data_IF_235150914504
#
_entry.id   IF_235150914504
#
_cell.length_a   1.000
_cell.length_b   1.000
_cell.length_c   1.000
_cell.angle_alpha   90.00
_cell.angle_beta   90.00
_cell.angle_gamma   90.00
#
_symmetry.space_group_name_H-M   'P 1'
#
loop_
_entity.id
_entity.type
_entity.pdbx_description
1 polymer ?
#
# COMPACT_ATOMS: atom_id res chain seq x y z
N UNK A 1 4.52 18.00 25.65
CA UNK A 1 2.78 17.44 25.46
C UNK A 1 3.28 16.72 23.83
N UNK A 2 2.19 16.32 23.26
CA UNK A 2 2.25 15.54 21.93
C UNK A 2 1.97 16.40 21.18
N UNK A 3 2.96 16.74 20.17
CA UNK A 3 2.43 17.80 19.08
C UNK A 3 0.95 17.75 18.03
N UNK A 4 0.82 16.32 18.45
CA UNK A 4 -0.45 15.62 17.46
C UNK A 4 -1.44 16.36 18.07
N UNK A 5 -1.70 15.71 19.22
CA UNK A 5 -3.13 16.42 20.19
C UNK A 5 -2.99 18.17 20.49
N UNK A 6 -2.01 18.60 20.04
CA UNK A 6 -2.06 20.08 19.99
C UNK A 6 -2.51 20.55 18.96
N UNK A 7 -2.07 19.93 17.87
CA UNK A 7 -2.24 20.31 16.48
C UNK A 7 -4.17 20.28 16.19
N UNK A 8 -4.37 19.21 16.89
CA UNK A 8 -5.89 18.43 16.89
C UNK A 8 -6.88 19.42 17.43
N UNK A 9 -6.54 19.44 18.68
CA UNK A 9 -7.22 20.78 19.27
C UNK A 9 -7.09 22.24 18.64
N UNK A 10 -6.28 22.40 18.11
CA UNK A 10 -6.77 23.98 17.32
C UNK A 10 -7.49 24.29 16.64
N UNK A 11 -7.69 25.43 16.71
CA UNK A 11 -9.02 26.33 15.91
C UNK A 11 -8.36 26.28 14.69
N UNK A 12 -8.17 26.37 13.17
CA UNK A 12 -7.51 26.38 12.16
C UNK A 12 -8.05 28.02 11.54
N UNK A 13 -7.17 28.63 11.03
CA UNK A 13 -7.46 29.75 10.55
C UNK A 13 -8.42 29.50 8.92
N UNK A 14 -9.23 30.28 8.52
CA UNK A 14 -10.68 30.02 7.62
C UNK A 14 -9.91 29.17 6.56
N UNK A 15 -8.51 29.69 6.20
CA UNK A 15 -8.08 28.86 4.99
C UNK A 15 -7.68 27.81 5.12
N UNK A 16 -7.02 27.31 6.70
CA UNK A 16 -6.14 26.04 6.48
C UNK A 16 -7.20 24.72 6.78
N UNK A 17 -8.56 25.21 7.03
CA UNK A 17 -9.69 24.24 7.76
C UNK A 17 -9.20 23.16 7.00
N UNK A 18 -9.24 23.15 5.59
CA UNK A 18 -9.36 21.58 4.48
C UNK A 18 -8.22 20.69 5.00
N UNK A 19 -6.86 21.62 5.37
CA UNK A 19 -5.60 20.86 5.16
C UNK A 19 -5.10 20.47 7.16
N UNK A 20 -6.30 21.05 7.93
CA UNK A 20 -6.19 20.36 9.43
C UNK A 20 -6.99 19.06 9.52
N UNK A 21 -8.78 19.64 8.39
CA UNK A 21 -9.55 18.36 8.35
C UNK A 21 -8.63 17.10 7.46
N UNK A 22 -8.24 17.26 6.50
CA UNK A 22 -6.99 16.08 6.23
C UNK A 22 -5.73 15.45 7.18
N UNK A 23 -5.58 16.51 8.03
CA UNK A 23 -4.57 15.87 9.33
C UNK A 23 -5.48 15.41 10.07
N UNK A 24 -6.32 15.73 10.79
CA UNK A 24 -7.44 14.56 11.34
C UNK A 24 -7.79 13.53 11.16
N UNK A 25 -7.92 13.21 9.83
CA UNK A 25 -8.59 11.93 8.68
C UNK A 25 -7.41 11.13 9.16
N UNK A 26 -6.02 11.78 8.46
CA UNK A 26 -4.85 10.85 8.47
C UNK A 26 -4.72 10.41 9.90
N UNK A 27 -4.73 10.96 10.72
CA UNK A 27 -4.62 10.82 12.37
C UNK A 27 -5.29 9.61 12.51
N UNK A 28 -6.61 9.91 12.32
CA UNK A 28 -7.45 8.13 12.40
C UNK A 28 -7.56 7.03 12.13
N UNK A 29 -6.76 7.07 10.48
CA UNK A 29 -6.22 6.39 9.46
C UNK A 29 -5.33 5.33 9.90
N UNK A 30 -4.50 6.09 10.85
CA UNK A 30 -3.14 5.63 11.21
C UNK A 30 -3.24 5.12 12.78
N UNK A 31 -4.78 5.31 13.53
CA UNK A 31 -4.98 4.49 14.58
C UNK A 31 -5.33 2.97 14.38
N UNK A 32 -5.97 2.93 13.15
CA UNK A 32 -6.15 1.61 12.16
C UNK A 32 -5.24 1.04 11.41
N UNK A 33 -4.60 1.50 10.87
CA UNK A 33 -2.96 0.90 10.59
C UNK A 33 -2.38 -0.23 10.93
N UNK A 34 -2.42 -1.56 10.36
CA UNK A 34 -1.27 -2.43 10.80
C UNK A 34 -0.06 -2.59 10.74
N UNK A 35 0.31 -1.81 9.83
CA UNK A 35 1.85 -1.71 9.49
C UNK A 35 2.70 -0.47 9.11
N UNK A 36 3.44 0.02 9.56
CA UNK A 36 4.25 1.02 9.40
C UNK A 36 3.38 2.03 10.41
N UNK A 37 3.25 1.79 11.54
CA UNK A 37 2.39 2.29 12.26
C UNK A 37 3.20 3.91 12.60
N UNK A 38 4.74 2.99 13.13
CA UNK A 38 5.24 4.35 13.98
C UNK A 38 6.16 5.36 12.69
N UNK A 39 6.63 4.79 11.43
CA UNK A 39 6.47 5.64 10.61
C UNK A 39 5.83 6.56 10.17
N UNK A 40 4.58 6.82 9.88
CA UNK A 40 3.15 6.91 9.96
C UNK A 40 3.18 8.01 10.92
N UNK A 41 3.11 7.47 12.29
CA UNK A 41 3.23 8.34 13.23
C UNK A 41 4.26 9.69 13.42
N UNK A 42 5.38 9.66 13.08
CA UNK A 42 6.32 9.92 12.97
C UNK A 42 5.94 11.39 11.66
N UNK A 43 5.16 10.85 10.45
CA UNK A 43 5.06 11.59 9.38
C UNK A 43 3.57 12.54 9.81
N UNK A 44 2.80 12.02 10.27
CA UNK A 44 1.83 12.76 11.37
C UNK A 44 2.24 13.99 12.07
N UNK A 45 3.71 13.50 13.14
CA UNK A 45 4.00 14.66 13.48
C UNK A 45 4.64 15.88 12.93
N UNK A 46 5.16 15.37 11.64
CA UNK A 46 5.68 16.35 10.88
C UNK A 46 5.15 17.42 10.24
N UNK A 47 3.56 16.25 9.81
CA UNK A 47 2.58 17.16 9.02
C UNK A 47 2.09 18.18 10.42
N UNK A 48 1.78 17.95 11.63
CA UNK A 48 1.40 18.53 12.72
C UNK A 48 2.13 19.81 13.19
N UNK A 49 3.71 19.23 12.78
CA UNK A 49 4.46 20.94 13.53
C UNK A 49 4.39 21.92 12.01
N UNK A 50 4.15 21.30 10.92
CA UNK A 50 4.33 22.26 9.50
C UNK A 50 2.81 23.05 9.68
N UNK A 51 1.68 22.56 10.00
CA UNK A 51 0.47 23.41 10.09
C UNK A 51 0.39 24.03 11.60
N UNK A 52 1.13 23.81 12.19
CA UNK A 52 1.20 24.26 13.42
C UNK A 52 1.90 25.83 13.23
N UNK A 53 2.87 26.14 12.61
CA UNK A 53 3.87 26.62 12.13
C UNK A 53 3.36 28.14 11.28
N UNK A 54 2.47 27.54 9.77
CA UNK A 54 1.69 27.87 9.50
C UNK A 54 0.49 29.08 10.11
N UNK A 55 -0.14 28.02 10.63
CA UNK A 55 -1.14 28.94 11.77
C UNK A 55 -0.63 30.20 12.34
N UNK A 56 0.55 29.74 13.09
CA UNK A 56 1.17 30.83 14.25
C UNK A 56 1.54 31.95 13.28
N UNK A 57 2.46 31.88 11.80
CA UNK A 57 3.29 32.30 11.09
C UNK A 57 1.72 33.53 10.64
N UNK A 58 0.99 32.63 10.38
CA UNK A 58 -1.01 33.65 9.42
C UNK A 58 -1.29 34.38 10.97
N UNK A 59 -1.44 34.05 11.77
CA UNK A 59 -1.82 34.72 13.00
C UNK A 59 -1.17 35.85 13.31
N UNK A 60 0.19 35.83 13.43
CA UNK A 60 1.68 36.74 13.08
C UNK A 60 1.26 37.58 12.49
N UNK A 61 0.76 37.57 11.34
CA UNK A 61 0.56 38.48 10.12
C UNK A 61 1.68 38.98 9.13
N UNK A 62 2.97 37.93 9.64
CA UNK A 62 4.00 37.71 8.77
C UNK A 62 3.93 36.96 7.22
N UNK A 63 3.16 35.95 7.13
CA UNK A 63 2.70 35.31 5.70
C UNK A 63 1.60 35.78 4.58
N UNK A 64 1.05 36.94 5.03
CA UNK A 64 0.21 38.13 4.60
C UNK A 64 1.43 39.04 3.37
N UNK A 65 2.51 39.21 4.28
CA UNK A 65 3.80 39.86 3.45
C UNK A 65 4.67 39.57 2.01
N UNK A 66 4.17 37.96 2.04
CA UNK A 66 4.59 37.21 0.65
C UNK A 66 3.44 37.03 -0.43
N UNK A 67 3.25 37.28 -1.28
CA UNK A 67 2.06 37.35 -2.00
C UNK A 67 2.17 35.55 -3.01
N UNK A 68 2.05 35.00 -1.86
CA UNK A 68 2.26 33.24 -2.99
C UNK A 68 1.22 32.70 -2.28
N UNK A 69 -0.17 32.07 -3.05
CA UNK A 69 -1.35 31.30 -2.21
C UNK A 69 -0.65 29.88 -3.19
N UNK A 70 0.28 29.72 -4.01
CA UNK A 70 1.07 28.23 -4.60
C UNK A 70 1.29 27.33 -3.24
N UNK A 71 2.20 27.78 -2.61
CA UNK A 71 2.91 26.87 -1.73
C UNK A 71 1.66 26.08 -0.93
N UNK A 72 0.15 27.13 -0.43
CA UNK A 72 -0.39 26.40 0.25
C UNK A 72 -1.25 25.70 -0.12
N UNK A 73 -1.71 26.08 -1.79
CA UNK A 73 -2.25 24.84 -2.51
C UNK A 73 -1.67 23.68 -2.66
N UNK A 74 -0.46 23.63 -3.01
CA UNK A 74 0.30 22.54 -3.01
C UNK A 74 0.16 21.67 -1.68
N UNK A 75 0.52 22.06 -0.80
CA UNK A 75 0.08 21.48 0.54
C UNK A 75 -1.24 20.88 0.87
N UNK A 76 -1.97 21.17 0.41
CA UNK A 76 -3.35 20.54 0.63
C UNK A 76 -3.45 19.57 -0.22
N UNK A 77 -2.90 19.54 -1.28
CA UNK A 77 -3.09 18.20 -2.34
C UNK A 77 -2.10 17.28 -1.83
N UNK A 78 -0.91 17.50 -1.43
CA UNK A 78 -0.23 16.83 -0.93
C UNK A 78 -0.63 15.91 0.14
N UNK A 79 -1.74 16.89 1.28
CA UNK A 79 -2.25 16.33 2.74
C UNK A 79 -3.44 15.28 2.04
N UNK A 80 -3.99 16.03 0.77
CA UNK A 80 -5.13 14.72 0.50
C UNK A 80 -4.73 13.53 0.03
N UNK A 81 -3.53 13.52 -0.81
CA UNK A 81 -2.27 12.19 -1.51
C UNK A 81 -2.16 11.85 -0.23
N UNK A 82 -1.51 12.48 0.85
CA UNK A 82 -1.40 11.27 2.27
C UNK A 82 -2.42 10.68 2.98
N UNK A 83 -3.36 11.71 2.77
CA UNK A 83 -4.84 10.97 3.69
C UNK A 83 -5.47 9.91 2.79
N UNK A 84 -5.13 9.75 1.73
CA UNK A 84 -5.84 9.26 0.68
C UNK A 84 -4.89 7.84 0.61
N UNK A 85 -3.70 7.63 0.60
CA UNK A 85 -3.05 6.92 0.84
C UNK A 85 -3.27 5.78 2.05
N UNK A 86 -2.82 6.60 3.26
CA UNK A 86 -2.64 5.97 4.88
C UNK A 86 -4.64 5.41 4.94
N UNK A 87 -5.37 5.83 4.35
CA UNK A 87 -6.48 5.09 4.80
C UNK A 87 -6.40 3.95 3.94
N UNK A 88 -5.99 3.95 2.47
CA UNK A 88 -5.86 2.61 1.99
C UNK A 88 -4.99 1.63 2.43
N UNK A 89 -3.91 1.95 2.92
CA UNK A 89 -2.81 1.52 3.76
C UNK A 89 -3.49 0.62 4.95
N UNK A 90 -4.43 1.32 5.91
CA UNK A 90 -5.07 1.15 6.68
C UNK A 90 -6.05 0.08 6.75
N UNK A 91 -6.75 -0.02 5.11
CA UNK A 91 -7.99 -1.41 4.96
C UNK A 91 -7.16 -2.21 4.28
N UNK A 92 -6.01 -2.47 3.77
CA UNK A 92 -5.24 -3.31 3.33
C UNK A 92 -5.24 -5.24 4.64
N UNK A 93 -5.27 -5.89 3.63
CA UNK A 93 -4.98 -7.02 4.62
C UNK A 93 -3.37 -7.87 4.77
N UNK A 94 -3.13 -8.22 5.73
CA UNK A 94 -2.12 -8.54 6.32
C UNK A 94 -0.68 -8.94 4.94
N UNK A 95 -1.36 -9.78 4.47
CA UNK A 95 -0.58 -10.09 3.33
C UNK A 95 -0.16 -9.32 2.52
N UNK A 96 -0.95 -8.77 1.50
CA UNK A 96 -0.83 -7.65 0.87
C UNK A 96 0.01 -6.56 1.83
N UNK A 97 -0.18 -5.94 2.66
CA UNK A 97 0.97 -4.98 3.16
C UNK A 97 2.33 -5.64 3.78
N UNK A 98 2.13 -7.32 4.07
CA UNK A 98 3.75 -7.49 4.42
C UNK A 98 4.54 -7.77 2.62
N UNK A 99 3.82 -7.99 1.08
CA UNK A 99 4.36 -8.20 0.16
C UNK A 99 4.29 -6.79 -0.55
N UNK A 100 3.81 -5.66 0.46
CA UNK A 100 3.95 -4.45 -0.57
C UNK A 100 5.04 -3.08 0.49
N UNK A 101 5.45 -4.15 1.39
CA UNK A 101 6.53 -3.33 2.45
C UNK A 101 7.44 -2.59 1.72
N UNK A 102 8.27 -2.96 1.37
CA UNK A 102 9.12 -2.27 0.87
C UNK A 102 8.34 -0.77 -0.21
N UNK A 103 7.49 -0.90 -1.14
CA UNK A 103 7.03 -0.06 -1.46
C UNK A 103 6.46 0.84 -1.12
N UNK A 104 5.70 0.28 0.30
CA UNK A 104 5.21 1.45 1.47
C UNK A 104 5.78 2.28 2.19
N UNK A 105 7.15 1.57 2.52
CA UNK A 105 8.30 2.11 3.42
C UNK A 105 8.89 3.69 2.45
N UNK A 106 9.42 3.31 1.24
CA UNK A 106 9.92 3.99 0.41
C UNK A 106 8.53 5.45 -0.07
N UNK A 107 7.24 5.38 -0.16
CA UNK A 107 6.40 5.99 -0.56
C UNK A 107 6.24 6.90 0.66
N UNK A 108 6.06 6.47 1.87
CA UNK A 108 6.10 6.96 3.29
C UNK A 108 7.30 8.24 3.05
N UNK A 109 8.43 7.43 3.08
CA UNK A 109 9.87 8.31 2.64
C UNK A 109 9.55 9.52 2.01
N UNK A 110 9.18 9.02 0.79
CA UNK A 110 8.61 10.22 0.17
C UNK A 110 8.23 11.27 0.22
N UNK A 111 7.13 11.30 0.55
CA UNK A 111 6.18 11.93 1.55
C UNK A 111 6.82 12.86 2.16
N UNK A 112 7.90 12.43 3.50
CA UNK A 112 8.56 12.72 4.15
C UNK A 112 9.83 13.44 3.90
N UNK A 113 10.30 13.35 2.62
CA UNK A 113 10.92 14.47 2.24
C UNK A 113 10.03 15.62 1.13
N UNK A 114 9.00 15.77 0.67
CA UNK A 114 8.33 16.22 0.30
C UNK A 114 8.16 17.37 1.21
N UNK A 115 7.55 16.56 2.35
CA UNK A 115 7.14 17.85 4.04
C UNK A 115 7.99 18.42 4.15
N UNK A 116 9.52 17.71 4.07
CA UNK A 116 10.74 18.01 4.61
C UNK A 116 11.40 19.36 3.86
N UNK A 117 10.99 19.71 2.51
CA UNK A 117 11.51 20.61 1.74
C UNK A 117 10.61 21.82 1.36
N UNK A 118 9.56 21.52 1.86
CA UNK A 118 8.33 22.89 2.16
C UNK A 118 8.46 23.27 3.55
N UNK A 119 9.82 22.65 4.44
CA UNK A 119 10.28 22.95 5.70
C UNK A 119 11.57 23.60 6.04
N UNK A 120 12.00 23.41 4.78
CA UNK A 120 13.49 23.50 4.54
C UNK A 120 14.63 24.93 5.79
N UNK A 121 13.80 25.97 5.68
CA UNK A 121 13.80 27.07 7.00
C UNK A 121 13.63 26.80 7.97
N UNK A 122 13.16 25.53 8.58
CA UNK A 122 12.14 25.16 9.93
C UNK A 122 12.58 24.20 11.02
N UNK A 123 13.23 23.35 10.22
CA UNK A 123 13.40 21.88 10.70
C UNK A 123 14.97 21.49 11.09
N UNK A 124 15.44 20.88 11.65
CA UNK A 124 16.92 20.19 11.76
C UNK A 124 16.22 18.66 11.02
N UNK A 125 16.56 18.41 10.05
CA UNK A 125 16.45 17.46 8.93
C UNK A 125 17.44 16.52 9.62
N UNK A 126 18.70 16.62 9.96
CA UNK A 126 19.31 15.38 10.24
C UNK A 126 18.43 14.69 12.07
N UNK A 127 17.76 15.50 12.72
CA UNK A 127 16.70 14.95 13.86
C UNK A 127 15.38 14.26 13.70
N UNK A 128 15.15 14.91 12.58
CA UNK A 128 13.73 13.89 11.39
C UNK A 128 14.38 12.99 10.84
N UNK A 129 15.62 12.94 10.13
CA UNK A 129 15.81 11.48 9.49
C UNK A 129 16.23 10.64 10.45
N UNK A 130 17.10 10.90 11.75
CA UNK A 130 16.73 9.56 12.81
C UNK A 130 15.87 9.37 13.41
N UNK A 131 14.90 10.50 13.67
CA UNK A 131 13.15 10.20 13.81
C UNK A 131 12.95 8.97 12.97
N UNK A 132 13.11 9.17 12.03
CA UNK A 132 12.47 8.26 10.71
C UNK A 132 12.93 6.52 10.59
N UNK A 133 14.36 7.00 10.77
CA UNK A 133 15.05 5.79 10.84
C UNK A 133 14.71 5.08 11.96
N UNK A 134 14.51 5.55 13.27
CA UNK A 134 14.41 4.66 14.60
C UNK A 134 12.52 4.03 14.41
N UNK A 135 11.84 4.69 14.00
CA UNK A 135 10.64 4.66 13.84
C UNK A 135 10.48 3.25 12.59
N UNK A 136 11.05 3.58 12.05
CA UNK A 136 11.23 1.75 10.70
C UNK A 136 11.87 0.99 11.56
N UNK A 137 12.97 1.16 12.24
CA UNK A 137 13.04 -0.09 13.25
C UNK A 137 12.50 -0.83 14.14
N UNK A 138 11.69 0.31 14.75
CA UNK A 138 10.48 -0.14 15.56
C UNK A 138 9.72 -1.39 14.63
N UNK A 139 9.27 -0.60 13.56
CA UNK A 139 8.05 -1.36 12.84
C UNK A 139 8.28 -2.26 12.23
N UNK A 140 9.83 -2.89 12.05
CA UNK A 140 10.44 -3.64 11.86
C UNK A 140 9.99 -4.82 12.74
N UNK A 141 10.61 -4.64 14.00
CA UNK A 141 10.94 -5.54 14.87
C UNK A 141 9.19 -5.73 15.13
N UNK A 142 8.55 -5.14 15.65
CA UNK A 142 7.35 -5.70 15.55
C UNK A 142 6.95 -6.40 14.41
N UNK A 143 6.78 -5.99 13.50
CA UNK A 143 6.28 -7.40 12.24
C UNK A 143 7.30 -8.52 12.67
N UNK A 144 8.56 -8.36 12.60
CA UNK A 144 9.34 -9.74 13.33
C UNK A 144 8.71 -10.74 14.24
N UNK A 145 8.99 -9.92 15.26
CA UNK A 145 7.83 -10.26 16.25
C UNK A 145 6.63 -11.00 16.42
N UNK A 146 5.55 -10.62 15.59
CA UNK A 146 4.57 -10.99 14.51
C UNK A 146 4.42 -12.03 13.34
N UNK A 147 5.33 -11.99 12.92
CA UNK A 147 5.78 -13.13 11.92
C UNK A 147 6.32 -14.64 13.04
N UNK A 148 7.20 -14.39 13.82
CA UNK A 148 7.44 -15.01 14.63
C UNK A 148 6.33 -16.18 15.43
N UNK A 149 5.28 -14.75 16.01
CA UNK A 149 4.32 -15.57 16.44
C UNK A 149 3.25 -16.20 15.85
N UNK A 150 3.24 -16.16 14.41
CA UNK A 150 2.52 -16.94 13.68
C UNK A 150 3.21 -17.95 12.76
N UNK A 151 4.25 -17.98 13.05
CA UNK A 151 5.09 -19.31 12.45
C UNK A 151 4.73 -20.64 13.63
N UNK A 152 4.83 -20.03 14.60
CA UNK A 152 4.90 -20.91 15.90
C UNK A 152 3.01 -21.26 16.34
N UNK A 153 2.13 -20.57 16.06
CA UNK A 153 1.19 -20.61 16.37
C UNK A 153 -0.36 -20.64 15.52
N UNK A 154 -0.47 -22.26 14.97
CA UNK A 154 -1.45 -22.80 14.12
C UNK A 154 -2.71 -22.45 14.34
N UNK A 155 -3.14 -21.67 15.30
CA UNK A 155 -4.50 -20.92 15.10
C UNK A 155 -4.66 -20.02 14.46
N UNK A 156 -3.61 -19.19 14.98
CA UNK A 156 -3.87 -17.58 14.48
C UNK A 156 -3.79 -17.83 13.44
N UNK A 157 -2.81 -18.28 12.66
CA UNK A 157 -2.59 -18.25 11.31
C UNK A 157 -3.92 -17.96 10.02
N UNK A 158 -4.64 -19.04 10.34
CA UNK A 158 -5.70 -19.10 9.15
C UNK A 158 -6.73 -17.50 9.41
N UNK A 159 -6.61 -17.56 10.80
CA UNK A 159 -7.56 -16.38 11.47
C UNK A 159 -6.94 -14.85 10.62
N UNK A 160 -5.91 -14.78 10.95
CA UNK A 160 -4.85 -13.86 10.24
C UNK A 160 -5.20 -13.68 8.70
N UNK A 161 -4.61 -15.01 8.02
CA UNK A 161 -4.92 -15.11 6.63
C UNK A 161 -6.11 -14.54 5.95
N UNK A 162 -7.41 -14.65 6.52
CA UNK A 162 -8.86 -14.73 6.37
C UNK A 162 -8.47 -15.64 4.87
N UNK A 163 -8.55 -16.85 5.61
CA UNK A 163 -8.40 -18.04 3.78
C UNK A 163 -9.75 -17.79 3.63
N UNK A 164 -10.07 -17.39 2.19
CA UNK A 164 -11.35 -17.44 1.61
C UNK A 164 -10.90 -18.55 0.27
N UNK A 165 -11.50 -19.71 -0.30
CA UNK A 165 -10.80 -20.49 -1.13
C UNK A 165 -10.72 -19.97 -2.15
N UNK A 166 -11.25 -19.15 -2.74
CA UNK A 166 -11.14 -17.79 -3.91
C UNK A 166 -9.88 -17.44 -3.58
N UNK A 167 -8.82 -16.84 -2.74
CA UNK A 167 -8.43 -16.34 -2.58
C UNK A 167 -7.07 -17.14 -2.43
N UNK A 168 -7.27 -18.53 -2.32
CA UNK A 168 -6.28 -19.26 -1.95
C UNK A 168 -5.07 -19.61 -2.46
N UNK A 169 -5.17 -19.45 -3.85
CA UNK A 169 -4.85 -19.73 -4.76
C UNK A 169 -3.53 -18.91 -5.48
N UNK A 170 -3.90 -17.55 -5.06
CA UNK A 170 -3.33 -16.59 -5.00
C UNK A 170 -2.39 -16.56 -4.34
N UNK A 171 -2.32 -16.61 -2.88
CA UNK A 171 -1.50 -16.55 -2.08
C UNK A 171 -0.42 -17.32 -2.31
N UNK A 172 -0.69 -19.05 -2.37
CA UNK A 172 0.41 -19.75 -3.22
C UNK A 172 1.43 -19.66 -3.51
N UNK A 173 0.54 -19.24 -4.77
CA UNK A 173 1.66 -18.10 -6.09
C UNK A 173 2.51 -17.27 -5.40
N UNK A 174 1.61 -16.23 -4.63
CA UNK A 174 2.21 -14.71 -3.93
C UNK A 174 3.77 -15.54 -2.92
N UNK A 175 3.38 -16.24 -2.12
CA UNK A 175 4.02 -16.48 -1.53
C UNK A 175 5.34 -17.71 -1.89
N UNK A 176 5.45 -18.82 -2.95
CA UNK A 176 6.02 -19.66 -3.65
C UNK A 176 7.08 -18.72 -4.18
N UNK A 177 6.48 -17.40 -4.92
CA UNK A 177 7.52 -16.13 -5.37
C UNK A 177 8.48 -15.22 -4.70
N UNK A 178 8.09 -14.68 -3.60
CA UNK A 178 9.10 -14.49 -2.53
C UNK A 178 10.36 -15.35 -2.09
N UNK A 179 9.70 -16.26 -1.58
CA UNK A 179 10.22 -17.70 -1.25
C UNK A 179 11.70 -17.76 -2.48
N UNK A 180 11.07 -17.95 -3.85
CA UNK A 180 11.91 -17.95 -4.97
C UNK A 180 12.86 -16.71 -5.63
N UNK A 181 12.18 -15.42 -5.05
CA UNK A 181 12.77 -14.49 -5.35
C UNK A 181 14.14 -13.96 -4.23
N UNK A 182 14.21 -14.43 -3.13
CA UNK A 182 15.90 -15.24 -2.39
C UNK A 182 16.17 -13.36 -2.27
N UNK A 183 14.84 -12.59 -1.72
CA UNK A 183 15.08 -11.20 -1.21
C UNK A 183 14.68 -10.40 0.08
N UNK A 184 14.01 -11.46 0.60
CA UNK A 184 13.46 -11.40 1.70
C UNK A 184 14.11 -11.63 2.99
N UNK A 185 14.18 -11.55 4.34
CA UNK A 185 15.02 -11.62 5.24
C UNK A 185 14.49 -13.07 6.56
N UNK A 186 15.40 -13.58 7.08
CA UNK A 186 15.37 -14.58 7.54
C UNK A 186 14.10 -15.16 7.88
N UNK A 187 13.26 -14.12 8.33
CA UNK A 187 11.85 -14.58 9.34
C UNK A 187 10.71 -14.81 8.28
N UNK A 188 10.94 -13.60 7.30
CA UNK A 188 9.65 -13.83 6.26
C UNK A 188 9.73 -14.76 5.30
N UNK A 189 10.83 -15.42 5.18
CA UNK A 189 11.23 -16.68 4.21
C UNK A 189 10.84 -17.72 5.35
N UNK A 190 10.88 -17.52 6.39
CA UNK A 190 10.30 -18.94 7.60
C UNK A 190 8.43 -19.11 7.45
N UNK A 191 8.80 -17.53 7.48
CA UNK A 191 7.23 -17.27 7.84
C UNK A 191 6.37 -17.76 6.26
N UNK A 192 7.31 -17.14 5.11
CA UNK A 192 6.59 -17.36 3.91
C UNK A 192 6.55 -19.02 3.39
N UNK A 193 7.96 -19.94 3.72
CA UNK A 193 7.58 -21.55 3.77
C UNK A 193 6.42 -22.11 4.69
N UNK A 194 6.27 -21.72 5.74
CA UNK A 194 5.30 -22.10 7.27
C UNK A 194 4.28 -22.03 6.62
N UNK A 195 3.73 -20.67 5.66
CA UNK A 195 2.20 -20.43 5.30
C UNK A 195 2.44 -21.40 4.32
N UNK A 196 2.87 -21.20 3.18
CA UNK A 196 2.89 -22.01 2.14
C UNK A 196 2.56 -23.55 2.30
N UNK A 197 3.22 -24.28 3.78
CA UNK A 197 3.02 -25.46 3.45
C UNK A 197 1.51 -25.76 4.32
N UNK A 198 1.46 -25.09 5.19
CA UNK A 198 0.10 -24.90 5.72
C UNK A 198 -0.91 -25.03 4.48
N UNK A 199 -0.57 -23.79 3.52
CA UNK A 199 -1.85 -23.85 2.40
C UNK A 199 -1.77 -25.00 1.63
N UNK A 200 -0.85 -25.45 1.03
CA UNK A 200 -0.76 -26.55 0.37
C UNK A 200 -1.38 -28.22 0.69
N UNK A 201 -1.19 -28.30 2.10
CA UNK A 201 -1.82 -29.33 3.18
C UNK A 201 -3.26 -29.13 3.41
N UNK A 202 -3.35 -28.18 3.44
CA UNK A 202 -5.15 -27.83 3.59
C UNK A 202 -5.52 -27.87 2.44
N UNK A 203 -5.35 -27.25 1.58
CA UNK A 203 -5.72 -27.31 -0.06
C UNK A 203 -5.55 -28.57 -0.26
N UNK A 204 -4.45 -29.35 -0.38
CA UNK A 204 -4.58 -30.50 -0.92
C UNK A 204 -3.76 -30.73 -2.48
N UNK A 205 -3.20 -28.94 -2.97
CA UNK A 205 -3.06 -29.06 -4.56
C UNK A 205 -1.87 -28.48 -4.15
N UNK A 206 -0.92 -28.86 -5.24
CA UNK A 206 0.43 -28.16 -5.83
C UNK A 206 -0.28 -27.14 -7.00
N UNK A 207 0.42 -25.42 -6.43
CA UNK A 207 0.18 -25.16 -7.65
C UNK A 207 1.56 -24.41 -8.25
N UNK A 208 1.80 -24.50 -9.49
CA UNK A 208 2.91 -24.52 -10.33
C UNK A 208 2.60 -22.79 -10.62
N UNK A 209 3.37 -22.25 -10.43
CA UNK A 209 3.73 -20.53 -10.41
C UNK A 209 4.19 -20.82 -11.88
N UNK A 210 3.96 -20.11 -12.48
CA UNK A 210 4.06 -19.09 -14.21
C UNK A 210 4.49 -17.71 -14.11
N UNK A 211 5.66 -17.36 -15.10
CA UNK A 211 5.81 -16.29 -14.85
C UNK A 211 5.02 -15.37 -15.47
N UNK A 212 3.97 -15.42 -16.38
CA UNK A 212 3.06 -14.77 -16.65
C UNK A 212 1.67 -14.59 -16.21
N UNK A 213 1.95 -15.64 -14.40
CA UNK A 213 0.59 -15.18 -13.39
C UNK A 213 0.81 -13.71 -12.74
N UNK A 214 0.13 -12.96 -12.67
CA UNK A 214 0.01 -11.83 -12.00
C UNK A 214 -1.19 -12.16 -10.21
N UNK A 215 -0.94 -11.61 -9.37
CA UNK A 215 -1.71 -12.47 -8.15
C UNK A 215 -2.62 -10.95 -7.97
N UNK A 216 -3.76 -11.08 -7.47
CA UNK A 216 -4.66 -9.93 -6.94
C UNK A 216 -3.33 -9.24 -5.67
N UNK A 217 -2.32 -9.75 -5.38
CA UNK A 217 -1.33 -8.83 -4.30
C UNK A 217 -0.22 -7.97 -5.03
N UNK A 218 -0.36 -8.67 -6.25
CA UNK A 218 0.57 -7.57 -7.22
C UNK A 218 0.03 -6.39 -7.91
N UNK A 219 -1.34 -6.71 -8.02
CA UNK A 219 -2.25 -5.32 -9.05
C UNK A 219 -2.59 -4.10 -7.97
N UNK A 220 -3.19 -3.25 -8.03
CA UNK A 220 -3.97 -2.42 -7.44
C UNK A 220 -5.40 -2.20 -8.80
N UNK A 221 -6.57 -2.07 -8.21
CA UNK A 221 -7.62 -1.77 -8.89
C UNK A 221 -8.15 -0.22 -8.40
N UNK A 222 -8.65 0.76 -9.51
CA UNK A 222 -8.83 1.69 -9.97
C UNK A 222 -10.43 1.83 -10.48
N UNK A 223 -10.92 2.97 -11.13
CA UNK A 223 -12.06 2.67 -11.30
C UNK A 223 -12.43 2.21 -12.88
N UNK A 224 -13.96 2.04 -12.99
CA UNK A 224 -14.10 1.23 -14.05
C UNK A 224 -13.62 2.32 -15.57
N UNK A 225 -13.34 1.81 -15.94
CA UNK A 225 -12.89 2.64 -17.53
C UNK A 225 -13.95 1.94 -19.20
N UNK A 226 -14.23 0.59 -18.65
CA UNK A 226 -15.45 0.30 -19.73
C UNK A 226 -15.88 -1.41 -19.40
N UNK A 227 -16.96 -1.42 -19.75
CA UNK A 227 -17.87 -2.81 -19.73
C UNK A 227 -18.20 -3.08 -20.99
N UNK A 228 -18.05 -4.38 -21.48
CA UNK A 228 -18.89 -5.21 -22.40
C UNK A 228 -19.35 -6.45 -21.81
N UNK A 229 -19.75 -6.96 -23.52
CA UNK A 229 -20.25 -8.86 -23.19
C UNK A 229 -18.61 -9.77 -22.39
N UNK A 230 -17.82 -9.41 -22.79
CA UNK A 230 -16.89 -10.05 -22.82
C UNK A 230 -15.79 -9.59 -20.88
N UNK A 231 -16.79 -8.44 -20.41
CA UNK A 231 -16.28 -8.44 -18.88
C UNK A 231 -16.29 -6.90 -18.50
N UNK A 232 -16.12 -6.72 -17.50
CA UNK A 232 -15.31 -5.22 -17.25
C UNK A 232 -13.99 -5.06 -17.23
N UNK A 233 -13.61 -3.51 -17.42
CA UNK A 233 -12.33 -3.28 -17.67
C UNK A 233 -12.22 -2.12 -16.62
N UNK A 234 -11.09 -2.15 -15.90
CA UNK A 234 -10.83 -0.90 -14.64
C UNK A 234 -9.68 -0.53 -15.02
N UNK A 235 -9.21 0.95 -14.72
CA UNK A 235 -7.81 1.12 -14.43
C UNK A 235 -7.40 0.71 -13.38
N UNK A 236 -6.24 0.23 -13.42
CA UNK A 236 -5.30 -0.44 -12.50
C UNK A 236 -4.04 0.24 -12.56
N UNK A 237 -3.02 -0.39 -11.16
CA UNK A 237 -1.46 -0.51 -11.78
C UNK A 237 -1.35 -1.51 -11.36
N UNK A 238 0.18 -2.03 -11.98
CA UNK A 238 0.64 -3.18 -11.55
C UNK A 238 2.42 -2.64 -11.44
N UNK A 239 3.62 -3.20 -10.53
CA UNK A 239 5.11 -2.31 -10.71
C UNK A 239 5.03 -0.59 -11.30
N UNK A 240 3.96 -0.10 -10.44
CA UNK A 240 4.05 1.50 -10.43
C UNK A 240 3.63 1.56 -12.17
N UNK A 241 3.19 0.52 -12.94
CA UNK A 241 2.98 1.53 -14.49
C UNK A 241 1.42 1.05 -14.37
N UNK A 242 1.13 1.80 -14.91
CA UNK A 242 -0.78 2.15 -15.24
C UNK A 242 -1.22 1.46 -16.37
N UNK A 243 -1.86 0.06 -16.16
CA UNK A 243 -2.35 -1.01 -16.28
C UNK A 243 -4.40 -1.25 -16.88
N UNK A 244 -4.82 -2.19 -17.99
CA UNK A 244 -6.20 -2.27 -17.85
C UNK A 244 -6.22 -3.69 -17.25
N UNK A 245 -7.00 -3.46 -16.05
CA UNK A 245 -7.36 -5.33 -15.92
C UNK A 245 -8.85 -4.96 -15.94
N UNK A 246 -9.11 -6.26 -17.03
CA UNK A 246 -9.87 -6.95 -17.22
C UNK A 246 -10.04 -8.00 -16.91
N UNK A 247 -11.49 -8.45 -16.04
CA UNK A 247 -12.39 -9.05 -15.13
C UNK A 247 -12.82 -9.60 -15.85
N UNK A 248 -13.06 -11.24 -16.58
CA UNK A 248 -14.44 -11.20 -17.48
C UNK A 248 -15.28 -11.81 -16.56
N UNK A 249 -16.50 -11.74 -17.10
CA UNK A 249 -17.69 -12.13 -16.46
C UNK A 249 -17.92 -13.13 -16.74
N UNK A 250 -18.46 -14.27 -16.51
CA UNK A 250 -18.71 -15.39 -16.31
C UNK A 250 -20.50 -15.41 -16.89
N UNK A 251 -20.35 -15.85 -18.20
CA UNK A 251 -21.96 -15.80 -18.87
C UNK A 251 -22.18 -17.24 -18.40
N UNK A 252 -23.71 -17.39 -18.42
CA UNK A 252 -24.00 -18.77 -18.12
C UNK A 252 -23.89 -19.93 -17.21
N UNK A 253 -23.02 -18.78 -16.21
CA UNK A 253 -22.45 -20.19 -15.16
C UNK A 253 -21.23 -21.24 -15.99
N UNK A 254 -20.44 -21.01 -16.87
CA UNK A 254 -19.54 -21.48 -17.87
C UNK A 254 -18.26 -20.26 -17.80
N UNK A 255 -17.52 -20.64 -16.86
CA UNK A 255 -16.09 -20.33 -16.79
C UNK A 255 -15.60 -21.03 -18.74
N UNK A 256 -14.96 -19.63 -18.92
CA UNK A 256 -13.99 -19.93 -20.04
C UNK A 256 -12.50 -20.93 -19.38
N UNK A 257 -12.60 -21.89 -20.18
CA UNK A 257 -12.15 -23.21 -19.20
C UNK A 257 -10.48 -22.64 -19.25
N UNK A 258 -9.89 -23.30 -17.49
CA UNK A 258 -8.49 -22.57 -17.36
C UNK A 258 -7.61 -23.04 -18.15
N UNK A 259 -7.69 -23.91 -18.83
CA UNK A 259 -7.01 -24.47 -20.19
C UNK A 259 -6.67 -23.53 -21.24
N UNK A 260 -8.43 -23.06 -21.76
CA UNK A 260 -8.04 -21.40 -23.17
C UNK A 260 -7.73 -20.86 -22.49
N UNK A 261 -7.91 -20.27 -21.31
CA UNK A 261 -7.42 -18.67 -21.01
C UNK A 261 -5.67 -19.20 -20.59
N UNK A 262 -5.04 -19.91 -20.14
CA UNK A 262 -3.87 -20.23 -20.42
C UNK A 262 -3.07 -20.03 -21.55
N UNK A 263 -3.88 -21.02 -22.82
CA UNK A 263 -2.81 -21.51 -24.07
C UNK A 263 -2.84 -20.15 -24.38
N UNK A 264 -4.08 -18.69 -24.43
CA UNK A 264 -4.46 -17.58 -24.90
C UNK A 264 -3.25 -16.90 -24.29
N UNK A 265 -3.35 -16.81 -23.08
CA UNK A 265 -1.93 -16.37 -21.95
C UNK A 265 -0.83 -16.62 -22.73
N UNK A 266 -0.86 -17.72 -22.94
CA UNK A 266 1.09 -18.35 -23.39
C UNK A 266 1.55 -18.00 -24.47
N UNK A 267 0.69 -17.72 -25.16
CA UNK A 267 0.99 -16.70 -26.34
C UNK A 267 0.87 -15.94 -26.29
N UNK A 268 0.15 -14.87 -26.23
CA UNK A 268 0.37 -13.22 -26.05
C UNK A 268 1.29 -12.78 -24.85
N UNK A 269 1.57 -13.92 -24.08
CA UNK A 269 2.55 -13.01 -22.58
C UNK A 269 4.42 -12.98 -23.41
N UNK A 270 4.07 -14.18 -24.78
CA UNK A 270 5.83 -14.07 -25.22
C UNK A 270 5.67 -13.13 -26.36
N UNK A 271 4.68 -12.47 -26.96
CA UNK A 271 4.87 -11.98 -27.86
C UNK A 271 5.45 -10.11 -27.82
N UNK A 272 6.61 -10.13 -28.13
CA UNK A 272 7.41 -8.58 -27.86
C UNK A 272 7.27 -7.91 -29.29
N UNK A 273 6.93 -6.75 -29.18
CA UNK A 273 6.60 -6.16 -30.73
C UNK A 273 6.12 -4.78 -30.34
N UNK A 274 6.67 -3.66 -30.57
CA UNK A 274 5.93 -2.48 -30.38
C UNK A 274 5.20 -1.98 -30.60
N UNK A 275 4.36 -2.55 -31.28
CA UNK A 275 2.98 -2.13 -31.98
C UNK A 275 2.27 -3.57 -31.64
N UNK A 276 2.52 -4.41 -30.86
CA UNK A 276 1.62 -5.38 -29.69
C UNK A 276 1.44 -5.36 -28.60
N UNK A 277 0.06 -4.74 -28.37
CA UNK A 277 -0.18 -4.77 -26.38
C UNK A 277 0.53 -6.38 -25.99
N UNK A 278 1.20 -6.57 -24.58
CA UNK A 278 1.77 -7.16 -23.70
C UNK A 278 0.41 -7.29 -23.20
N UNK A 279 -0.63 -8.82 -23.14
CA UNK A 279 -0.96 -9.35 -21.93
C UNK A 279 -0.49 -10.09 -21.09
N UNK A 280 -1.03 -9.86 -19.57
CA UNK A 280 -0.77 -10.82 -18.70
C UNK A 280 -2.12 -11.12 -17.94
N UNK A 281 -2.24 -12.09 -17.27
CA UNK A 281 -3.48 -12.30 -16.44
C UNK A 281 -3.18 -13.11 -15.38
N UNK A 282 -4.67 -13.45 -14.43
CA UNK A 282 -4.85 -13.72 -13.41
C UNK A 282 -5.30 -14.94 -13.72
N UNK A 283 -5.22 -16.52 -13.80
CA UNK A 283 -5.44 -17.94 -13.96
C UNK A 283 -7.37 -17.77 -12.97
N UNK A 284 -7.90 -18.09 -13.67
CA UNK A 284 -9.29 -18.10 -12.77
C UNK A 284 -9.20 -19.00 -11.67
N UNK A 285 -9.74 -18.52 -10.61
CA UNK A 285 -9.78 -19.31 -9.33
C UNK A 285 -11.16 -20.60 -9.78
N UNK A 286 -10.66 -21.83 -9.62
CA UNK A 286 -11.69 -22.82 -10.37
C UNK A 286 -11.80 -23.52 -8.99
#
# INVERSE_FOLDING_TARGET
>A
MDIIHECLSLVPVPYLAPSFAAFRFIWSSIEQAQASKQQLKVLAQSIGQLLQTIDQEYRGRRLLESRSLTPLANLQGLLVEISSFVQKEATRGFLKLLFTKDERIARIEEYHRHIGTLISALLNIQAWQSMNEKARATDQRELNERLSSLEINHQLLPETLNVHQRNMMGMMISLQRHIQRGVDEDWERRFFAHTLQYLTTSSGRQVEVEDWMITSYEVEFGHEIGSGGFGQVFKGSWNRTDVALKVLTMQDGVTPSSTSIRDEIQIWSKLRHPHILREFAQRPAI
#
